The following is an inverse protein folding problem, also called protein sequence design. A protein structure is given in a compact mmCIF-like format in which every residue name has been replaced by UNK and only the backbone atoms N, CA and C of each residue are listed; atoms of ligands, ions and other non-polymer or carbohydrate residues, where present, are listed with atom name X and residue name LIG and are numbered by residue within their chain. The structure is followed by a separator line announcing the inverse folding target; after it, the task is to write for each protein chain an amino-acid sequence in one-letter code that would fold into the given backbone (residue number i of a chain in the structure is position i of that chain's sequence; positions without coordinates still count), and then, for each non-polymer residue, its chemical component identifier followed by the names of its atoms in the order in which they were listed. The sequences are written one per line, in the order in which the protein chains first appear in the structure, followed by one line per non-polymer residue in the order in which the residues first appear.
data_IF_076506546426
#
_entry.id   IF_076506546426
#
_cell.length_a   1.000
_cell.length_b   1.000
_cell.length_c   1.000
_cell.angle_alpha   90.00
_cell.angle_beta   90.00
_cell.angle_gamma   90.00
#
_symmetry.space_group_name_H-M   'P 1'
#
loop_
_entity.id
_entity.type
_entity.pdbx_description
1 polymer ?
#
# COMPACT_ATOMS: atom_id res chain seq x y z
N UNK A 1 4.72 22.41 15.74
CA UNK A 1 4.54 23.82 14.66
C UNK A 1 3.95 23.28 13.88
N UNK A 2 2.61 23.94 13.51
CA UNK A 2 2.26 23.50 11.67
C UNK A 2 2.13 24.92 11.51
N UNK A 3 3.37 25.08 10.14
CA UNK A 3 3.15 26.33 9.50
C UNK A 3 2.45 26.24 8.45
N UNK A 4 1.39 27.63 8.74
CA UNK A 4 0.50 27.33 7.85
C UNK A 4 0.71 27.93 6.65
N UNK A 5 0.58 27.20 5.37
CA UNK A 5 0.99 27.67 4.27
C UNK A 5 -0.38 28.49 3.34
N UNK A 6 -0.91 28.64 3.78
CA UNK A 6 -2.17 29.01 3.01
C UNK A 6 -2.25 30.41 2.37
N UNK A 7 -1.36 31.54 3.20
CA UNK A 7 -0.86 32.08 2.86
C UNK A 7 -0.27 32.39 1.74
N UNK A 8 0.40 31.50 0.62
CA UNK A 8 1.33 31.48 0.10
C UNK A 8 0.14 31.59 -1.79
N UNK A 9 0.94 32.11 -2.32
CA UNK A 9 -0.17 31.92 -3.92
C UNK A 9 -0.23 30.75 -4.71
N UNK A 10 -1.47 30.59 -4.74
CA UNK A 10 -1.49 28.77 -5.36
C UNK A 10 -0.10 28.32 -6.10
N UNK A 11 0.41 28.78 -7.31
CA UNK A 11 1.82 28.75 -7.65
C UNK A 11 2.46 28.37 -7.14
N UNK A 12 2.82 29.15 -6.27
CA UNK A 12 4.27 29.15 -5.09
C UNK A 12 3.59 27.57 -4.37
N UNK A 13 2.56 27.53 -3.95
CA UNK A 13 2.04 26.52 -3.01
C UNK A 13 2.27 25.11 -3.84
N UNK A 14 1.22 24.99 -4.99
CA UNK A 14 2.71 23.81 -5.61
C UNK A 14 3.60 23.55 -6.01
N UNK A 15 4.18 24.29 -6.68
CA UNK A 15 5.92 24.42 -6.34
C UNK A 15 6.69 23.84 -5.29
N UNK A 16 6.16 24.61 -4.22
CA UNK A 16 6.40 23.74 -3.14
C UNK A 16 6.48 22.14 -2.54
N UNK A 17 5.22 22.32 -3.12
CA UNK A 17 4.52 20.90 -2.70
C UNK A 17 5.39 20.02 -3.54
N UNK A 18 5.27 20.02 -4.70
CA UNK A 18 6.53 19.20 -6.13
C UNK A 18 7.54 19.02 -5.05
N UNK A 19 8.57 20.30 -4.76
CA UNK A 19 9.32 19.89 -4.39
C UNK A 19 9.55 18.57 -2.83
N UNK A 20 8.46 18.96 -2.20
CA UNK A 20 8.24 18.22 -0.78
C UNK A 20 7.95 16.64 -1.58
N UNK A 21 7.22 16.79 -2.13
CA UNK A 21 6.93 15.06 -2.84
C UNK A 21 8.00 14.51 -3.75
N UNK A 22 8.79 15.03 -4.26
CA UNK A 22 10.47 14.87 -4.71
C UNK A 22 11.36 14.36 -4.18
N UNK A 23 11.48 15.19 -3.02
CA UNK A 23 12.81 14.80 -1.53
C UNK A 23 11.99 13.87 -0.77
N UNK A 24 10.68 14.24 -0.87
CA UNK A 24 10.04 12.47 0.19
C UNK A 24 10.36 11.52 -0.48
N UNK A 25 10.24 11.27 -2.17
CA UNK A 25 10.52 10.11 -2.89
C UNK A 25 12.30 9.40 -2.76
N UNK A 26 12.84 10.22 -3.05
CA UNK A 26 14.17 10.35 -2.82
C UNK A 26 14.60 9.75 -1.11
N UNK A 27 14.19 10.38 -0.03
CA UNK A 27 14.35 10.09 1.18
C UNK A 27 13.88 8.55 1.37
N UNK A 28 12.75 8.51 0.72
CA UNK A 28 11.78 6.95 1.04
C UNK A 28 12.68 6.27 0.43
N UNK A 29 13.53 6.45 -1.24
CA UNK A 29 14.33 5.35 -1.69
C UNK A 29 15.97 4.96 -1.14
N UNK A 30 16.39 5.92 -0.04
CA UNK A 30 17.44 6.17 0.70
C UNK A 30 17.33 5.40 1.75
N UNK A 31 15.74 5.46 2.52
CA UNK A 31 15.57 4.41 3.69
C UNK A 31 15.22 2.84 3.27
N UNK A 32 15.21 3.23 2.18
CA UNK A 32 14.66 1.35 1.28
C UNK A 32 13.57 0.79 1.71
N UNK A 33 12.29 1.67 1.36
CA UNK A 33 11.32 1.93 1.50
C UNK A 33 10.69 -0.02 1.12
N UNK A 34 11.83 -0.05 -0.04
CA UNK A 34 11.80 -1.55 -1.09
C UNK A 34 12.01 -2.97 -0.12
N UNK A 35 12.95 -2.42 1.22
CA UNK A 35 13.10 -3.60 2.31
C UNK A 35 11.79 -3.87 3.04
N UNK A 36 10.66 -3.25 3.03
CA UNK A 36 9.59 -2.71 4.45
C UNK A 36 8.67 -4.53 4.29
N UNK A 37 8.57 -5.30 4.97
CA UNK A 37 7.59 -6.19 4.95
C UNK A 37 6.30 -6.16 5.80
N UNK A 38 4.85 -6.89 5.63
CA UNK A 38 3.96 -7.05 5.64
C UNK A 38 4.00 -8.16 6.39
N UNK A 39 3.78 -8.61 8.04
CA UNK A 39 3.58 -9.86 8.25
C UNK A 39 4.71 -10.63 8.08
N UNK A 40 6.02 -9.93 7.70
CA UNK A 40 7.11 -10.79 7.34
C UNK A 40 7.19 -11.33 5.82
N UNK A 41 5.85 -10.81 4.75
CA UNK A 41 6.22 -10.97 3.71
C UNK A 41 7.03 -9.36 3.19
N UNK A 42 7.71 -9.37 2.04
CA UNK A 42 8.28 -8.86 1.45
C UNK A 42 7.00 -7.77 0.89
N UNK A 43 7.03 -6.42 1.16
CA UNK A 43 5.88 -5.30 0.32
C UNK A 43 6.97 -4.36 0.10
N UNK A 44 6.53 -3.87 -1.15
CA UNK A 44 6.90 -2.36 -2.15
C UNK A 44 6.08 -1.72 -2.01
N UNK A 45 6.05 -1.28 -1.21
CA UNK A 45 5.13 -0.07 -0.48
C UNK A 45 5.45 0.82 0.00
N UNK A 46 5.19 2.53 -0.44
CA UNK A 46 5.08 3.68 0.53
C UNK A 46 3.92 3.78 1.62
N UNK A 47 4.64 3.91 2.62
CA UNK A 47 4.54 3.66 4.08
C UNK A 47 2.68 4.64 3.96
N UNK A 48 2.80 5.62 3.69
CA UNK A 48 1.28 6.82 3.20
C UNK A 48 0.34 5.92 2.50
N UNK A 49 0.78 5.57 1.19
CA UNK A 49 -0.09 4.59 0.17
C UNK A 49 -0.54 3.34 1.17
N UNK A 50 -0.15 2.58 2.22
CA UNK A 50 -0.63 2.11 3.21
C UNK A 50 -1.82 2.11 3.36
N UNK A 51 -1.04 3.54 4.87
CA UNK A 51 -2.32 4.37 5.35
C UNK A 51 -3.62 4.39 4.47
N UNK A 52 -3.35 4.92 2.91
CA UNK A 52 -4.58 5.53 2.06
C UNK A 52 -5.48 4.17 1.55
N UNK A 53 -4.73 3.10 1.45
CA UNK A 53 -5.04 1.71 0.57
C UNK A 53 -6.03 1.13 1.69
N UNK A 54 -5.40 0.99 3.23
CA UNK A 54 -6.71 0.64 3.83
C UNK A 54 -7.97 1.75 4.59
N UNK A 55 -7.89 3.05 4.14
CA UNK A 55 -9.05 3.46 4.05
C UNK A 55 -9.77 3.26 3.26
N UNK A 56 -9.37 3.18 1.71
CA UNK A 56 -10.59 2.65 0.72
C UNK A 56 -10.99 1.52 1.10
N UNK A 57 -9.92 0.27 1.31
CA UNK A 57 -10.94 -0.61 1.68
C UNK A 57 -11.93 -1.08 2.85
N UNK A 58 -11.64 -0.18 4.03
CA UNK A 58 -12.23 0.15 4.93
C UNK A 58 -13.73 0.96 4.51
N UNK A 59 -13.41 1.50 3.73
CA UNK A 59 -15.12 2.53 3.09
C UNK A 59 -15.68 1.85 2.38
N UNK A 60 -15.18 0.78 1.69
CA UNK A 60 -15.97 -0.25 0.35
C UNK A 60 -16.43 -1.35 0.85
N UNK A 61 -15.52 -1.71 1.72
CA UNK A 61 -15.84 -3.57 2.34
C UNK A 61 -15.52 -4.28 1.44
N UNK A 62 -15.25 -4.06 0.01
CA UNK A 62 -15.12 -4.96 -1.01
C UNK A 62 -15.40 -7.18 -0.68
N UNK A 63 -15.69 -7.66 -1.30
CA UNK A 63 -15.96 -9.20 -1.55
C UNK A 63 -14.21 -9.53 -1.92
N UNK A 64 -14.46 -8.84 -3.17
CA UNK A 64 -13.23 -9.31 -3.88
C UNK A 64 -12.09 -8.44 -4.08
N UNK A 65 -11.03 -8.52 -4.05
CA UNK A 65 -9.69 -7.02 -4.18
C UNK A 65 -8.89 -8.57 -5.55
N UNK A 66 -8.61 -8.09 -6.37
CA UNK A 66 -7.58 -8.24 -7.44
C UNK A 66 -6.68 -7.38 -7.61
N UNK A 67 -5.54 -7.98 -7.72
CA UNK A 67 -4.37 -7.42 -7.55
C UNK A 67 -3.74 -7.69 -8.79
N UNK A 68 -2.86 -6.69 -9.67
CA UNK A 68 -1.86 -6.89 -10.42
C UNK A 68 -1.03 -6.70 -10.08
N UNK A 69 0.83 -7.83 -10.26
CA UNK A 69 1.90 -7.63 -9.97
C UNK A 69 2.16 -8.50 -8.86
N UNK A 70 1.69 -9.09 -8.36
CA UNK A 70 1.85 -10.31 -7.38
C UNK A 70 3.58 -9.72 -6.17
N UNK A 71 4.68 -9.75 -7.56
CA UNK A 71 5.82 -9.79 -7.06
C UNK A 71 5.79 -10.71 -5.93
N UNK A 72 6.43 -10.43 -4.23
CA UNK A 72 6.42 -11.31 -3.30
C UNK A 72 5.63 -11.55 -2.51
N UNK A 73 4.03 -11.08 -3.17
CA UNK A 73 2.82 -11.44 -1.89
C UNK A 73 2.21 -10.54 -1.17
N UNK A 74 3.65 -9.37 -1.02
CA UNK A 74 3.25 -8.69 0.33
C UNK A 74 1.70 -7.71 0.37
N UNK A 75 1.60 -7.17 -0.94
CA UNK A 75 0.54 -6.42 -0.69
C UNK A 75 -0.63 -7.20 -1.14
N UNK A 76 -0.96 -8.51 -1.24
CA UNK A 76 -2.03 -10.24 -1.10
C UNK A 76 -2.22 -9.83 0.48
N UNK A 77 -1.28 -10.62 1.29
CA UNK A 77 -1.51 -10.43 2.46
C UNK A 77 -1.57 -9.39 3.37
N UNK A 78 -1.12 -8.38 2.73
CA UNK A 78 -1.79 -7.18 3.70
C UNK A 78 -3.32 -7.19 3.17
N UNK A 79 -3.88 -7.01 1.97
CA UNK A 79 -5.15 -6.92 2.06
C UNK A 79 -6.17 -8.21 2.25
N UNK A 80 -5.31 -8.98 2.26
CA UNK A 80 -5.93 -10.34 3.37
C UNK A 80 -6.22 -10.15 4.87
N UNK A 81 -5.26 -9.38 4.97
CA UNK A 81 -5.15 -9.16 6.70
C UNK A 81 -6.59 -8.03 6.80
N UNK A 82 -6.85 -7.25 6.29
CA UNK A 82 -7.59 -6.57 6.19
C UNK A 82 -8.81 -6.62 6.36
N UNK A 83 -8.97 -7.22 5.24
CA UNK A 83 -10.55 -7.78 4.99
C UNK A 83 -11.20 -9.05 6.46
N UNK A 84 -10.13 -9.84 6.84
CA UNK A 84 -10.03 -10.39 8.33
C UNK A 84 -10.43 -9.39 9.14
N UNK A 85 -9.23 -8.61 9.39
CA UNK A 85 -10.04 -7.33 10.72
C UNK A 85 -11.16 -7.12 10.37
N UNK A 86 -11.76 -6.64 9.68
CA UNK A 86 -13.32 -6.27 8.55
C UNK A 86 -13.94 -7.37 9.00
N UNK A 87 -14.06 -8.84 9.48
CA UNK A 87 -14.32 -9.24 10.07
C UNK A 87 -14.93 -10.82 8.67
N UNK A 88 -14.47 -10.54 8.08
CA UNK A 88 -14.32 -11.69 6.73
C UNK A 88 -14.03 -13.31 7.58
N UNK A 89 -14.66 -13.65 7.40
CA UNK A 89 -14.21 -15.16 7.51
C UNK A 89 -14.04 -16.15 6.63
N UNK A 90 -12.94 -17.26 6.67
CA UNK A 90 -12.84 -18.19 5.89
C UNK A 90 -14.03 -18.77 5.24
N UNK A 91 -14.93 -18.89 5.72
CA UNK A 91 -15.79 -19.36 4.82
C UNK A 91 -16.80 -18.47 4.03
N UNK A 92 -16.56 -17.20 4.36
CA UNK A 92 -17.50 -16.00 3.52
C UNK A 92 -16.88 -16.03 2.13
N UNK A 93 -17.75 -16.01 1.11
CA UNK A 93 -16.99 -15.58 -0.61
C UNK A 93 -16.50 -14.60 -0.55
N UNK A 94 -15.66 -14.74 -1.36
CA UNK A 94 -14.43 -13.58 -1.67
C UNK A 94 -13.30 -14.33 -1.16
N UNK A 95 -12.24 -12.86 -1.04
CA UNK A 95 -10.75 -13.03 -1.09
C UNK A 95 -9.84 -12.02 -2.13
N UNK A 96 -8.47 -12.16 -2.27
CA UNK A 96 -7.74 -11.90 -2.52
C UNK A 96 -7.22 -12.62 -4.57
N UNK A 97 -7.45 -12.30 -5.87
CA UNK A 97 -7.49 -12.79 -6.73
C UNK A 97 -5.67 -11.75 -7.14
N UNK A 98 -4.25 -12.54 -7.39
CA UNK A 98 -3.23 -11.85 -7.74
C UNK A 98 -2.67 -12.63 -8.54
N UNK A 99 -2.57 -11.57 -9.47
CA UNK A 99 -1.49 -12.08 -10.97
C UNK A 99 -0.33 -11.55 -11.73
N UNK A 100 0.85 -12.34 -11.62
CA UNK A 100 2.07 -11.49 -12.04
C UNK A 100 2.56 -12.39 -13.04
N UNK A 101 3.24 -11.62 -14.25
CA UNK A 101 3.65 -12.11 -15.19
C UNK A 101 5.38 -12.78 -14.45
N UNK A 102 5.90 -12.87 -13.59
CA UNK A 102 6.68 -13.66 -12.47
C UNK A 102 6.53 -14.43 -11.52
N UNK A 103 6.71 -15.34 -11.96
CA UNK A 103 6.81 -16.37 -10.58
C UNK A 103 7.83 -16.52 -9.52
N UNK A 104 7.49 -15.57 -8.42
CA UNK A 104 8.22 -14.94 -7.33
C UNK A 104 8.24 -16.14 -6.24
N UNK A 105 6.57 -15.73 -6.10
CA UNK A 105 6.54 -17.16 -4.76
C UNK A 105 6.66 -17.76 -4.75
N UNK A 106 7.16 -18.43 -3.91
CA UNK A 106 7.29 -20.24 -3.93
C UNK A 106 6.17 -20.68 -3.34
N UNK A 107 5.49 -21.64 -3.63
CA UNK A 107 5.12 -22.62 -3.55
C UNK A 107 5.14 -22.81 -1.91
N UNK A 108 4.69 -22.45 -0.72
CA UNK A 108 5.08 -23.21 0.41
C UNK A 108 3.92 -24.25 0.52
N UNK A 109 4.29 -25.50 0.73
CA UNK A 109 3.85 -26.73 0.89
C UNK A 109 3.12 -26.43 1.97
N UNK A 110 1.84 -26.61 2.45
CA UNK A 110 1.14 -26.98 4.02
C UNK A 110 1.14 -28.20 3.64
#
# INVERSE_FOLDING_TARGET
MTSDLSHLPPRDLDYAVRGIKNLYVKLAANEGWFRQSWLGVPIWQISDDIVRLQRVVADVKPTWIVETGTKFGGSAIFFASLLSLLGRKPQDPGGIITVDIHRTVRRQRL
#
